data_IF_429637162787
#
_entry.id   IF_429637162787
#
_cell.length_a   1.000
_cell.length_b   1.000
_cell.length_c   1.000
_cell.angle_alpha   90.00
_cell.angle_beta   90.00
_cell.angle_gamma   90.00
#
_symmetry.space_group_name_H-M   'P 1'
#
loop_
_entity.id
_entity.type
_entity.pdbx_description
1 polymer ?
#
# COMPACT_ATOMS: atom_id res chain seq x y z
N UNK A 1 -15.33 11.28 3.78
CA UNK A 1 -14.44 10.38 2.35
C UNK A 1 -13.15 11.49 2.82
N UNK A 2 -13.32 13.02 3.56
CA UNK A 2 -11.75 13.62 3.66
C UNK A 2 -10.49 12.87 4.31
N UNK A 3 -11.30 12.27 5.14
CA UNK A 3 -9.95 11.13 5.88
C UNK A 3 -9.37 10.17 5.86
N UNK A 4 -10.39 9.14 5.01
CA UNK A 4 -9.66 8.73 4.16
C UNK A 4 -8.90 8.56 3.35
N UNK A 5 -9.03 9.79 2.57
CA UNK A 5 -8.33 10.71 1.27
C UNK A 5 -6.71 10.94 1.54
N UNK A 6 -7.05 11.73 3.15
CA UNK A 6 -5.71 11.72 3.83
C UNK A 6 -5.16 10.99 4.08
N UNK A 7 -5.66 9.69 5.02
CA UNK A 7 -4.77 8.74 5.49
C UNK A 7 -3.95 7.71 4.35
N UNK A 8 -4.44 7.70 2.80
CA UNK A 8 -4.11 7.42 1.62
C UNK A 8 -2.81 8.51 1.56
N UNK A 9 -2.81 9.77 1.34
CA UNK A 9 -1.89 10.09 0.80
C UNK A 9 -0.58 10.59 2.16
N UNK A 10 -0.73 10.37 3.29
CA UNK A 10 0.23 10.24 4.50
C UNK A 10 0.81 8.77 4.28
N UNK A 11 0.08 7.41 3.84
CA UNK A 11 0.27 6.35 3.67
C UNK A 11 1.85 6.24 2.26
N UNK A 12 1.08 7.30 1.32
CA UNK A 12 2.11 7.29 0.17
C UNK A 12 2.89 8.42 0.58
N UNK A 13 3.09 9.52 1.50
CA UNK A 13 3.90 10.52 1.83
C UNK A 13 5.42 9.19 2.49
N UNK A 14 4.46 8.69 3.32
CA UNK A 14 5.79 7.41 4.50
C UNK A 14 6.29 6.88 3.69
N UNK A 15 5.95 6.08 2.27
CA UNK A 15 6.57 4.72 1.64
C UNK A 15 7.64 6.14 0.98
N UNK A 16 7.20 7.06 0.15
CA UNK A 16 8.06 7.54 -0.72
C UNK A 16 9.31 7.88 0.22
N UNK A 17 9.39 8.36 1.27
CA UNK A 17 10.52 9.03 2.39
C UNK A 17 11.08 7.68 2.55
N UNK A 18 10.66 6.13 2.68
CA UNK A 18 11.33 5.63 2.99
C UNK A 18 12.15 5.14 2.19
N UNK A 19 11.60 5.12 0.61
CA UNK A 19 11.94 4.88 -0.49
C UNK A 19 13.02 5.43 -0.65
N UNK A 20 12.90 7.12 -0.15
CA UNK A 20 14.33 7.72 -0.65
C UNK A 20 15.53 7.47 0.22
N UNK A 21 14.94 7.31 1.37
CA UNK A 21 15.99 6.47 2.07
C UNK A 21 16.90 5.41 1.78
N UNK A 22 16.00 4.70 1.20
CA UNK A 22 16.69 3.03 1.00
C UNK A 22 17.70 3.84 -0.50
N UNK A 23 16.92 4.72 -1.00
CA UNK A 23 17.62 4.95 -2.14
C UNK A 23 19.63 5.60 -1.83
N UNK A 24 19.76 6.04 -0.31
CA UNK A 24 20.99 6.58 0.19
C UNK A 24 21.95 5.91 -0.26
N UNK A 25 23.49 6.10 -0.65
CA UNK A 25 24.09 5.36 -0.37
C UNK A 25 24.56 4.19 0.58
N UNK A 26 25.30 3.03 0.60
CA UNK A 26 25.68 2.31 1.84
C UNK A 26 26.02 3.28 3.17
N UNK A 27 25.12 2.64 4.36
CA UNK A 27 24.81 1.93 4.60
C UNK A 27 23.28 1.52 4.46
N UNK A 28 22.06 2.33 3.93
CA UNK A 28 20.97 2.88 4.37
C UNK A 28 20.16 2.21 2.96
N UNK A 29 20.97 2.15 1.62
CA UNK A 29 20.23 1.94 0.72
C UNK A 29 20.57 0.61 0.15
N UNK A 30 19.67 0.07 0.04
CA UNK A 30 19.57 -1.68 -0.66
C UNK A 30 18.77 -1.81 -2.15
N UNK A 31 18.33 -0.44 -2.15
CA UNK A 31 17.16 -0.11 -3.92
C UNK A 31 17.86 0.25 -4.31
N UNK A 32 18.73 0.03 -5.28
CA UNK A 32 19.46 0.06 -6.62
C UNK A 32 18.31 -0.03 -7.50
N UNK A 33 16.93 1.47 -7.74
CA UNK A 33 15.90 1.15 -8.66
C UNK A 33 16.66 0.88 -9.99
N UNK A 34 17.29 0.57 -10.99
CA UNK A 34 17.18 0.34 -12.44
C UNK A 34 16.58 0.98 -13.12
N UNK A 35 15.45 0.51 -13.64
CA UNK A 35 14.12 1.46 -14.71
C UNK A 35 12.85 1.78 -13.81
N UNK A 36 13.10 1.59 -12.50
CA UNK A 36 12.14 1.91 -11.81
C UNK A 36 11.95 3.24 -11.05
N UNK A 37 11.28 4.28 -11.28
CA UNK A 37 11.54 5.63 -10.76
C UNK A 37 9.80 6.15 -9.39
N UNK A 38 10.48 6.91 -8.70
CA UNK A 38 9.84 7.29 -7.81
C UNK A 38 8.60 7.37 -8.00
N UNK A 39 8.13 8.03 -9.38
CA UNK A 39 6.76 8.58 -9.98
C UNK A 39 6.24 7.02 -9.94
N UNK A 40 6.52 5.81 -10.70
CA UNK A 40 6.29 4.42 -10.55
C UNK A 40 5.41 4.60 -9.07
N UNK A 41 6.84 4.50 -8.17
CA UNK A 41 6.76 3.79 -6.93
C UNK A 41 4.75 4.56 -6.08
N UNK A 42 4.90 6.04 -6.21
CA UNK A 42 3.69 7.12 -6.28
C UNK A 42 2.19 6.59 -7.05
N UNK A 43 2.43 5.99 -7.93
CA UNK A 43 1.34 5.08 -8.31
C UNK A 43 0.56 3.98 -7.86
N UNK A 44 2.17 3.28 -7.81
CA UNK A 44 1.95 1.67 -7.39
C UNK A 44 1.04 1.41 -5.78
N UNK A 45 1.56 2.18 -4.78
CA UNK A 45 1.70 2.12 -3.17
C UNK A 45 0.31 2.47 -3.01
N UNK A 46 -0.32 3.56 -3.37
CA UNK A 46 -1.91 3.76 -3.32
C UNK A 46 -2.65 2.91 -4.06
N UNK A 47 -2.51 2.35 -5.30
CA UNK A 47 -3.00 0.72 -5.85
C UNK A 47 -3.16 -0.93 -4.69
N UNK A 48 -1.70 -0.54 -4.51
CA UNK A 48 -1.45 -1.91 -3.73
C UNK A 48 -2.27 -1.85 -2.30
N UNK A 49 -1.99 -0.65 -1.76
CA UNK A 49 -3.36 -0.55 -0.81
C UNK A 49 -4.54 -0.66 -1.00
N UNK A 50 -5.34 -0.43 -2.32
CA UNK A 50 -6.45 -0.20 -2.65
C UNK A 50 -6.94 -1.50 -2.86
N UNK A 51 -5.92 -2.70 -3.30
CA UNK A 51 -5.95 -3.81 -3.22
C UNK A 51 -5.99 -4.50 -2.21
N UNK A 52 -5.19 -4.00 -1.13
CA UNK A 52 -4.87 -5.20 0.05
C UNK A 52 -6.71 -4.52 0.95
N UNK A 53 -7.07 -3.34 0.81
CA UNK A 53 -8.36 -2.78 1.32
C UNK A 53 -9.33 -3.95 0.61
N UNK A 54 -9.52 -4.12 -0.71
CA UNK A 54 -10.38 -4.74 -0.88
C UNK A 54 -10.24 -6.61 -1.09
N UNK A 55 -9.36 -6.74 -0.90
CA UNK A 55 -9.11 -8.63 -0.07
C UNK A 55 -9.44 -8.45 1.11
N UNK A 56 -9.01 -7.96 2.29
CA UNK A 56 -9.81 -8.00 3.25
C UNK A 56 -11.22 -7.71 3.73
N UNK A 57 -11.55 -7.07 2.77
CA UNK A 57 -13.04 -6.83 2.48
C UNK A 57 -13.72 -7.80 2.48
N UNK A 58 -13.21 -8.17 1.10
CA UNK A 58 -13.48 -9.81 0.52
C UNK A 58 -13.75 -10.65 1.25
N UNK A 59 -12.83 -11.62 2.34
CA UNK A 59 -12.68 -12.46 3.48
C UNK A 59 -13.34 -12.18 3.86
N UNK A 60 -13.94 -10.86 4.77
CA UNK A 60 -14.51 -10.71 5.73
C UNK A 60 -16.13 -11.08 5.06
N UNK A 61 -16.23 -10.66 3.75
CA UNK A 61 -17.81 -10.92 3.03
C UNK A 61 -17.90 -12.56 3.23
N UNK A 62 -16.88 -13.11 2.70
CA UNK A 62 -16.87 -14.88 2.52
C UNK A 62 -16.96 -15.25 4.16
N UNK A 63 -16.71 -14.57 4.76
CA UNK A 63 -16.57 -15.10 6.23
C UNK A 63 -18.14 -14.86 6.98
N UNK A 64 -18.57 -13.84 6.87
CA UNK A 64 -19.88 -13.47 7.12
C UNK A 64 -20.80 -14.30 6.31
N UNK A 65 -20.68 -14.30 5.17
CA UNK A 65 -21.72 -14.92 4.56
C UNK A 65 -21.68 -17.09 4.63
N UNK A 66 -20.34 -17.46 4.76
CA UNK A 66 -20.02 -18.65 5.58
C UNK A 66 -21.34 -18.78 7.31
N UNK A 67 -20.94 -18.17 7.86
CA UNK A 67 -21.64 -17.67 9.09
C UNK A 67 -22.97 -17.84 8.89
N UNK A 68 -23.93 -17.17 8.10
CA UNK A 68 -25.12 -17.10 7.92
C UNK A 68 -25.48 -18.56 7.13
N UNK A 69 -24.90 -19.09 6.60
CA UNK A 69 -25.19 -20.34 5.64
C UNK A 69 -25.44 -21.46 6.78
N UNK A 70 -24.82 -21.53 7.92
CA UNK A 70 -24.93 -22.19 8.97
C UNK A 70 -26.09 -22.17 10.22
N UNK A 71 -26.83 -20.89 9.97
CA UNK A 71 -27.37 -21.16 11.24
C UNK A 71 -28.93 -21.31 10.44
#
# INVERSE_FOLDING_TARGET
MIKKIVFIFIFVIFILIYEYITMLPEPWGYFRYGWWGILHSAIVDPVILLFLLGFYKWIQWLDRKQVKIRD
#
